data_IF_575490711807
#
_entry.id   IF_575490711807
#
_cell.length_a   1.000
_cell.length_b   1.000
_cell.length_c   1.000
_cell.angle_alpha   90.00
_cell.angle_beta   90.00
_cell.angle_gamma   90.00
#
_symmetry.space_group_name_H-M   'P 1'
#
loop_
_entity.id
_entity.type
_entity.pdbx_description
1 polymer ?
#
# COMPACT_ATOMS: atom_id res chain seq x y z
N UNK A 1 -9.90 -11.47 -23.69
CA UNK A 1 -9.62 -11.89 -22.44
C UNK A 1 -8.70 -12.87 -21.96
N UNK A 2 -9.21 -13.81 -23.04
CA UNK A 2 -7.87 -14.80 -22.43
C UNK A 2 -6.68 -14.74 -22.21
N UNK A 3 -6.19 -13.95 -22.82
CA UNK A 3 -4.93 -14.23 -22.48
C UNK A 3 -4.24 -13.18 -21.96
N UNK A 4 -4.92 -11.71 -21.63
CA UNK A 4 -5.04 -10.98 -20.98
C UNK A 4 -5.08 -11.68 -19.48
N UNK A 5 -5.65 -12.71 -18.96
CA UNK A 5 -5.72 -13.18 -17.90
C UNK A 5 -5.10 -14.42 -17.48
N UNK A 6 -3.93 -14.62 -18.45
CA UNK A 6 -3.04 -15.58 -18.52
C UNK A 6 -1.95 -14.80 -18.10
N UNK A 7 -1.59 -13.92 -18.69
CA UNK A 7 -1.02 -12.51 -18.65
C UNK A 7 -0.49 -12.03 -17.22
N UNK A 8 -1.93 -11.83 -16.79
CA UNK A 8 -1.82 -11.45 -15.36
C UNK A 8 -1.51 -12.67 -14.24
N UNK A 9 -1.92 -13.75 -14.83
CA UNK A 9 -1.27 -14.53 -13.75
C UNK A 9 0.17 -14.74 -13.39
N UNK A 10 0.90 -14.96 -15.06
CA UNK A 10 2.05 -14.95 -15.06
C UNK A 10 3.30 -14.26 -14.16
N UNK A 11 2.04 -12.22 -13.81
CA UNK A 11 2.35 -11.41 -13.42
C UNK A 11 2.32 -11.66 -11.95
N UNK A 12 1.61 -12.03 -11.81
CA UNK A 12 1.19 -12.22 -9.74
C UNK A 12 1.99 -13.31 -9.38
N UNK A 13 2.61 -14.59 -10.63
CA UNK A 13 2.91 -15.77 -9.86
C UNK A 13 5.07 -15.32 -10.39
N UNK A 14 5.67 -14.16 -10.97
CA UNK A 14 6.48 -13.86 -11.31
C UNK A 14 6.88 -14.62 -12.34
N UNK A 15 6.19 -15.46 -13.16
CA UNK A 15 6.97 -16.06 -14.27
C UNK A 15 6.84 -15.60 -15.51
N UNK A 16 7.95 -15.19 -15.68
CA UNK A 16 9.10 -14.57 -16.87
C UNK A 16 8.55 -15.25 -17.91
N UNK A 17 9.14 -16.46 -17.59
CA UNK A 17 9.42 -17.40 -18.94
C UNK A 17 8.25 -17.53 -19.83
N UNK A 18 7.28 -18.30 -18.91
CA UNK A 18 5.46 -17.94 -19.94
C UNK A 18 5.41 -17.07 -20.22
N UNK A 19 5.76 -15.93 -19.25
CA UNK A 19 5.10 -14.46 -19.82
C UNK A 19 5.53 -14.39 -21.16
N UNK A 20 6.72 -14.44 -21.56
CA UNK A 20 8.09 -14.50 -23.00
C UNK A 20 7.34 -15.35 -23.41
N UNK A 21 6.85 -16.48 -23.75
CA UNK A 21 6.17 -17.33 -24.22
C UNK A 21 5.15 -16.74 -24.84
N UNK A 22 3.99 -16.02 -24.22
CA UNK A 22 2.49 -15.58 -24.29
C UNK A 22 2.72 -14.13 -25.09
N UNK A 23 3.95 -13.74 -24.86
CA UNK A 23 4.13 -12.16 -25.47
C UNK A 23 4.55 -12.97 -27.28
N UNK A 24 5.10 -13.91 -27.38
CA UNK A 24 5.57 -14.56 -28.72
C UNK A 24 4.73 -14.82 -29.42
N UNK A 25 3.93 -15.73 -28.69
CA UNK A 25 2.71 -15.89 -29.57
C UNK A 25 1.27 -14.77 -30.38
N UNK A 26 1.21 -13.98 -28.99
CA UNK A 26 0.68 -12.93 -29.64
C UNK A 26 1.25 -12.16 -30.62
N UNK A 27 2.33 -11.51 -30.61
CA UNK A 27 3.28 -11.03 -31.47
C UNK A 27 3.02 -11.78 -32.62
N UNK A 28 3.21 -13.25 -32.87
CA UNK A 28 3.03 -14.24 -33.93
C UNK A 28 1.35 -14.24 -34.54
N UNK A 29 0.62 -14.26 -33.82
CA UNK A 29 -0.94 -14.04 -34.35
C UNK A 29 -1.87 -12.75 -34.26
N UNK A 30 -1.35 -11.89 -33.61
CA UNK A 30 -2.10 -10.55 -33.82
C UNK A 30 -0.98 -9.54 -33.66
N UNK A 31 -0.66 -9.46 -34.89
CA UNK A 31 0.25 -8.01 -34.76
C UNK A 31 -0.27 -6.70 -34.63
N UNK A 32 -1.75 -6.54 -34.44
CA UNK A 32 -2.61 -5.10 -33.85
C UNK A 32 -2.77 -5.28 -32.63
N UNK A 33 -1.98 -5.39 -31.75
CA UNK A 33 -2.07 -5.88 -30.40
C UNK A 33 -2.79 -4.09 -30.20
N UNK A 34 -3.98 -4.29 -29.28
CA UNK A 34 -5.17 -3.82 -28.89
C UNK A 34 -4.03 -3.37 -27.40
N UNK A 35 -4.66 -1.84 -27.19
CA UNK A 35 -4.30 -1.48 -25.31
C UNK A 35 -3.87 -2.24 -24.68
N UNK A 36 -5.04 -3.02 -24.05
CA UNK A 36 -5.46 -3.41 -23.10
C UNK A 36 -4.66 -5.04 -22.96
N UNK A 37 -4.34 -5.84 -24.12
CA UNK A 37 -3.23 -7.04 -24.07
C UNK A 37 -1.81 -6.04 -23.92
N UNK A 38 -1.26 -4.84 -24.79
CA UNK A 38 -0.11 -4.00 -24.31
C UNK A 38 -0.11 -3.85 -22.37
N UNK A 39 -1.45 -3.10 -22.21
CA UNK A 39 -0.89 -3.05 -20.75
C UNK A 39 -1.27 -4.51 -19.92
N UNK A 40 -1.42 -5.09 -20.40
CA UNK A 40 -1.04 -6.63 -19.38
C UNK A 40 0.60 -6.97 -19.98
N UNK A 41 0.71 -6.93 -20.49
CA UNK A 41 2.10 -7.17 -21.07
C UNK A 41 3.22 -6.51 -20.34
N UNK A 42 2.86 -5.16 -20.17
CA UNK A 42 3.88 -4.12 -19.36
C UNK A 42 3.43 -4.54 -18.18
N UNK A 43 2.30 -4.64 -17.22
CA UNK A 43 1.95 -4.86 -15.88
C UNK A 43 3.09 -6.29 -15.58
N UNK A 44 2.98 -7.51 -16.56
CA UNK A 44 3.25 -8.98 -16.64
C UNK A 44 4.91 -8.59 -16.59
N UNK A 45 5.91 -7.60 -17.51
CA UNK A 45 6.93 -7.62 -17.22
C UNK A 45 7.53 -6.76 -16.31
N UNK A 46 7.41 -5.47 -16.05
CA UNK A 46 7.27 -4.54 -14.81
C UNK A 46 7.07 -5.42 -13.55
N UNK A 47 6.26 -6.46 -13.00
CA UNK A 47 6.23 -7.84 -12.23
C UNK A 47 7.10 -8.45 -12.07
N UNK A 48 7.83 -8.95 -13.41
CA UNK A 48 8.88 -10.06 -13.61
C UNK A 48 9.99 -9.12 -13.54
N UNK A 49 10.37 -8.48 -13.17
CA UNK A 49 11.57 -7.40 -12.98
C UNK A 49 11.83 -7.20 -14.37
N UNK A 50 11.67 -7.06 -15.11
CA UNK A 50 11.73 -6.60 -16.60
C UNK A 50 11.36 -4.96 -16.80
N UNK A 51 11.73 -4.36 -16.71
CA UNK A 51 11.35 -2.88 -16.16
C UNK A 51 11.40 -2.18 -17.78
N UNK A 52 12.53 -2.68 -18.09
CA UNK A 52 13.15 -1.72 -19.29
C UNK A 52 11.99 -2.41 -20.61
N UNK A 53 11.74 -3.34 -20.64
CA UNK A 53 10.62 -4.46 -21.70
C UNK A 53 9.43 -3.69 -21.50
N UNK A 54 9.28 -3.36 -19.89
CA UNK A 54 7.61 -2.73 -19.66
C UNK A 54 7.58 -1.44 -20.10
N UNK A 55 8.81 -0.45 -20.18
CA UNK A 55 9.01 1.35 -20.65
C UNK A 55 9.00 0.76 -21.99
N UNK A 56 9.39 -0.18 -22.69
CA UNK A 56 9.66 -0.11 -24.22
C UNK A 56 8.11 0.06 -24.62
N UNK A 57 7.53 -1.12 -24.61
CA UNK A 57 6.10 -1.29 -24.66
C UNK A 57 5.39 -0.29 -24.13
N UNK A 58 5.59 0.68 -23.28
CA UNK A 58 4.81 1.62 -22.90
C UNK A 58 4.93 2.59 -23.48
N UNK A 59 6.63 2.68 -24.09
CA UNK A 59 6.61 3.98 -24.97
C UNK A 59 6.12 3.68 -26.43
N UNK A 60 5.99 2.55 -26.70
CA UNK A 60 5.55 2.12 -28.12
C UNK A 60 4.22 2.15 -27.98
N UNK A 61 3.06 2.76 -27.18
CA UNK A 61 1.95 2.44 -27.26
C UNK A 61 1.13 3.78 -27.92
N UNK A 62 0.82 3.53 -29.00
CA UNK A 62 -0.01 5.13 -29.27
C UNK A 62 -0.83 5.91 -28.56
N UNK A 63 -1.89 5.14 -28.10
CA UNK A 63 -2.67 6.14 -27.10
C UNK A 63 -3.18 5.18 -25.27
N UNK A 64 -2.23 6.12 -24.73
CA UNK A 64 -2.12 5.88 -23.48
C UNK A 64 -3.54 5.96 -22.77
N UNK A 65 -4.17 5.17 -21.88
CA UNK A 65 -5.54 5.20 -21.11
C UNK A 65 -4.97 5.45 -19.65
N UNK A 66 -5.75 5.57 -18.72
CA UNK A 66 -5.35 6.15 -16.85
C UNK A 66 -5.00 4.39 -16.75
N UNK A 67 -5.09 3.45 -17.36
CA UNK A 67 -4.86 1.88 -16.57
C UNK A 67 -3.07 1.76 -16.95
N UNK A 68 -3.20 1.75 -18.16
CA UNK A 68 -1.44 1.78 -19.32
C UNK A 68 -0.48 3.27 -18.16
N UNK A 69 -0.95 4.09 -17.86
CA UNK A 69 -0.16 4.95 -17.07
C UNK A 69 0.20 4.25 -15.60
N UNK A 70 -1.15 4.12 -14.86
CA UNK A 70 -0.77 3.34 -13.57
C UNK A 70 -0.28 2.27 -13.26
N UNK A 71 -0.11 1.20 -14.49
CA UNK A 71 0.50 -0.10 -14.61
C UNK A 71 2.28 0.51 -14.17
N UNK A 72 2.63 1.19 -15.39
CA UNK A 72 4.24 1.58 -15.45
C UNK A 72 4.34 2.44 -14.42
N UNK A 73 3.78 3.26 -13.75
CA UNK A 73 4.10 4.23 -12.35
C UNK A 73 4.19 3.44 -11.19
N UNK A 74 3.31 2.53 -11.25
CA UNK A 74 3.67 0.88 -10.27
C UNK A 74 4.37 0.58 -10.68
N UNK A 75 4.74 -0.04 -11.25
CA UNK A 75 6.31 -0.40 -11.87
C UNK A 75 7.44 0.05 -11.19
N UNK A 76 7.50 1.38 -11.70
CA UNK A 76 8.68 1.78 -10.95
C UNK A 76 8.64 2.04 -10.03
N UNK A 77 7.56 2.35 -9.28
CA UNK A 77 6.95 2.71 -7.38
C UNK A 77 7.38 0.95 -6.89
N UNK A 78 7.31 -0.13 -7.24
CA UNK A 78 7.63 -1.65 -7.10
C UNK A 78 9.30 -1.78 -7.29
N UNK A 79 9.77 -1.25 -7.94
CA UNK A 79 11.34 -1.29 -8.33
C UNK A 79 12.20 -0.07 -7.20
N UNK A 80 11.25 0.69 -6.45
CA UNK A 80 12.06 1.45 -5.78
C UNK A 80 12.42 3.01 -6.26
N UNK A 81 12.48 3.23 -7.99
CA UNK A 81 12.36 3.84 -8.29
C UNK A 81 11.57 5.19 -8.28
N UNK A 82 11.42 6.17 -7.14
CA UNK A 82 10.29 7.24 -7.24
C UNK A 82 10.16 8.15 -8.02
N UNK A 83 11.24 8.88 -8.32
CA UNK A 83 11.64 9.98 -9.45
C UNK A 83 11.55 9.58 -10.60
N UNK A 84 10.94 8.35 -11.33
CA UNK A 84 10.72 7.64 -12.59
C UNK A 84 9.21 7.80 -12.20
N UNK A 85 8.67 7.21 -11.35
CA UNK A 85 7.20 7.35 -10.95
C UNK A 85 6.81 8.84 -11.22
N UNK A 86 7.10 9.42 -10.32
CA UNK A 86 6.91 10.81 -10.73
C UNK A 86 6.90 11.51 -11.90
N UNK A 87 8.30 11.28 -12.57
CA UNK A 87 8.21 11.92 -14.08
C UNK A 87 7.12 11.41 -15.10
N UNK A 88 6.48 10.10 -14.72
CA UNK A 88 5.57 9.56 -15.27
C UNK A 88 4.30 10.23 -14.75
N UNK A 89 3.85 10.23 -13.96
CA UNK A 89 2.69 11.12 -13.57
C UNK A 89 2.87 12.68 -13.74
N UNK A 90 4.00 13.08 -13.94
CA UNK A 90 4.05 14.44 -14.76
C UNK A 90 4.00 14.13 -16.53
N UNK A 91 4.22 13.37 -17.13
CA UNK A 91 4.13 13.22 -18.06
C UNK A 91 2.37 12.45 -18.52
N UNK A 92 2.00 11.66 -17.17
CA UNK A 92 0.36 11.85 -17.41
C UNK A 92 -0.41 12.89 -17.59
N UNK A 93 -0.30 14.02 -16.89
CA UNK A 93 -0.75 15.30 -16.64
C UNK A 93 -0.59 16.06 -18.06
N UNK A 94 0.63 16.28 -18.67
CA UNK A 94 1.32 16.83 -19.77
C UNK A 94 0.30 16.26 -20.89
N UNK A 95 -0.40 15.07 -20.73
CA UNK A 95 -0.57 13.71 -21.73
C UNK A 95 -2.77 14.16 -21.19
N UNK A 96 -2.57 15.06 -20.62
CA UNK A 96 -4.45 15.62 -20.28
C UNK A 96 -4.73 14.49 -19.91
N UNK A 97 -4.14 13.18 -19.20
CA UNK A 97 -4.64 11.58 -18.77
C UNK A 97 -4.97 11.88 -17.24
N UNK A 98 -6.60 12.21 -17.03
CA UNK A 98 -6.89 12.16 -15.35
C UNK A 98 -5.88 10.96 -14.11
N UNK A 99 -5.34 11.46 -13.81
CA UNK A 99 -5.03 10.78 -12.22
C UNK A 99 -6.62 10.49 -11.32
N UNK A 100 -6.04 9.12 -10.91
CA UNK A 100 -7.21 8.47 -10.29
C UNK A 100 -6.27 7.85 -8.77
N UNK A 101 -7.46 7.26 -8.53
CA UNK A 101 -7.08 6.92 -6.59
C UNK A 101 -5.68 6.01 -7.20
N UNK A 102 -5.73 5.23 -8.22
CA UNK A 102 -5.08 4.24 -8.09
C UNK A 102 -3.40 4.84 -8.85
N UNK A 103 -3.67 5.61 -9.55
CA UNK A 103 -2.38 6.75 -9.44
C UNK A 103 -1.70 6.43 -8.36
N UNK A 104 -2.35 7.95 -7.71
CA UNK A 104 -2.40 8.24 -6.36
C UNK A 104 -1.53 7.15 -4.87
N UNK A 105 -2.21 5.76 -5.28
CA UNK A 105 -1.94 4.81 -4.22
C UNK A 105 -0.63 4.38 -4.97
N UNK A 106 -0.08 4.01 -5.78
CA UNK A 106 0.79 3.69 -6.45
C UNK A 106 1.79 4.68 -5.94
N UNK A 107 2.01 5.93 -6.43
CA UNK A 107 3.04 6.88 -5.91
C UNK A 107 3.02 6.95 -4.46
N UNK A 108 1.77 6.91 -3.44
CA UNK A 108 2.08 7.08 -1.96
C UNK A 108 3.25 5.85 -1.74
N UNK A 109 2.39 4.94 -1.84
CA UNK A 109 3.49 3.44 -2.21
C UNK A 109 5.01 3.92 -2.51
N UNK A 110 5.16 3.75 -3.39
CA UNK A 110 6.47 4.22 -4.08
C UNK A 110 7.18 5.00 -3.03
N UNK A 111 6.91 6.39 -2.60
CA UNK A 111 6.80 7.65 -1.44
C UNK A 111 7.31 6.67 0.11
N UNK A 112 6.11 5.85 0.37
CA UNK A 112 6.48 4.84 1.68
C UNK A 112 7.44 4.01 1.26
N UNK A 113 8.05 3.39 0.47
CA UNK A 113 8.86 2.33 0.44
C UNK A 113 10.36 3.52 0.67
N UNK A 114 10.19 4.71 -0.37
CA UNK A 114 11.57 5.39 -0.52
C UNK A 114 11.89 6.47 0.79
N UNK A 115 10.82 6.44 2.02
CA UNK A 115 11.38 7.27 3.09
C UNK A 115 10.49 8.95 2.48
N UNK A 116 9.91 9.01 1.63
CA UNK A 116 9.87 10.58 1.05
C UNK A 116 8.69 10.91 1.92
N UNK A 117 8.71 11.52 2.73
CA UNK A 117 7.82 12.23 3.78
C UNK A 117 6.65 12.91 3.22
N UNK A 118 7.77 14.65 2.97
CA UNK A 118 7.15 15.84 2.18
C UNK A 118 6.69 15.13 0.59
N UNK A 119 7.11 14.65 -0.20
CA UNK A 119 6.35 14.45 -1.01
C UNK A 119 5.16 13.54 -1.60
N UNK A 120 5.12 12.44 0.07
CA UNK A 120 3.81 12.04 0.11
C UNK A 120 3.00 12.45 0.54
N UNK A 121 3.17 13.54 1.15
CA UNK A 121 2.05 14.72 2.05
C UNK A 121 2.01 15.52 0.28
N UNK A 122 2.90 15.95 -0.03
CA UNK A 122 2.41 16.81 -1.10
C UNK A 122 1.69 15.99 -2.23
N UNK A 123 1.69 14.96 -2.99
CA UNK A 123 0.85 13.83 -3.47
C UNK A 123 -0.64 13.94 -2.75
N UNK A 124 -0.81 13.34 -1.45
CA UNK A 124 -2.21 13.10 -0.48
C UNK A 124 -3.18 14.54 -1.08
N UNK A 125 -2.22 16.18 -0.31
CA UNK A 125 -3.13 17.17 -1.02
C UNK A 125 -3.41 17.26 -2.30
N UNK A 126 -2.69 16.74 -2.89
CA UNK A 126 -2.79 17.23 -4.59
C UNK A 126 -4.38 16.24 -4.98
N UNK A 127 -4.13 14.57 -4.58
CA UNK A 127 -4.94 14.00 -5.01
C UNK A 127 -6.67 14.78 -4.41
N UNK A 128 -6.57 14.97 -3.09
CA UNK A 128 -7.68 15.72 -2.65
C UNK A 128 -8.17 16.84 -3.11
N UNK A 129 -7.42 17.95 -2.81
CA UNK A 129 -7.99 19.49 -3.38
C UNK A 129 -7.85 19.93 -4.83
N UNK A 130 -6.45 19.31 -5.08
CA UNK A 130 -6.34 19.31 -6.80
C UNK A 130 -7.64 18.80 -7.62
N UNK A 131 -7.46 17.25 -7.52
CA UNK A 131 -8.20 16.18 -8.47
C UNK A 131 -9.37 15.57 -7.99
N UNK A 132 -9.60 16.29 -6.66
CA UNK A 132 -10.90 15.63 -5.99
C UNK A 132 -11.08 14.45 -5.99
N UNK A 133 -9.84 13.47 -5.40
CA UNK A 133 -10.29 12.00 -5.95
C UNK A 133 -10.40 11.68 -4.07
N UNK A 134 -11.63 11.48 -3.84
CA UNK A 134 -11.33 10.77 -2.18
C UNK A 134 -10.81 9.72 -1.98
N UNK A 135 -9.87 10.12 -0.72
CA UNK A 135 -8.69 8.70 -0.15
C UNK A 135 -10.07 7.62 0.25
N UNK A 136 -9.15 6.37 -0.04
CA UNK A 136 -10.15 5.32 0.65
C UNK A 136 -8.63 4.82 2.09
N UNK A 137 -9.70 3.58 2.24
CA UNK A 137 -8.30 3.13 3.79
C UNK A 137 -6.86 2.82 3.04
N UNK A 138 -6.74 2.36 2.01
CA UNK A 138 -5.39 1.70 1.52
C UNK A 138 -4.50 3.39 0.80
N UNK A 139 -4.91 4.63 0.88
CA UNK A 139 -4.45 5.71 0.87
C UNK A 139 -3.93 6.26 2.37
N UNK A 140 -5.31 6.33 3.56
CA UNK A 140 -4.28 5.92 4.28
C UNK A 140 -3.49 5.40 5.01
N UNK A 141 -3.28 4.25 4.49
CA UNK A 141 -2.01 2.75 5.24
C UNK A 141 -1.04 3.58 4.87
N UNK A 142 -0.74 4.05 3.16
CA UNK A 142 0.53 4.51 2.84
C UNK A 142 0.66 5.42 3.35
N UNK A 143 -0.18 6.60 4.34
CA UNK A 143 0.68 7.71 4.89
C UNK A 143 0.74 7.18 6.42
N UNK A 144 0.32 6.40 7.13
CA UNK A 144 0.66 5.69 8.24
C UNK A 144 1.55 5.26 8.52
N UNK A 145 2.43 4.06 7.44
CA UNK A 145 3.15 3.50 6.90
C UNK A 145 4.48 4.21 6.68
N UNK A 146 4.67 5.19 5.83
CA UNK A 146 5.54 6.18 5.53
C UNK A 146 5.65 6.98 6.80
N UNK A 147 4.29 7.85 7.65
CA UNK A 147 5.09 8.47 9.24
C UNK A 147 5.60 7.36 9.65
N UNK A 148 5.07 6.37 10.11
CA UNK A 148 5.74 5.29 11.22
C UNK A 148 6.66 4.93 11.16
N UNK A 149 7.42 5.11 9.65
CA UNK A 149 8.86 4.04 9.14
C UNK A 149 9.87 5.55 9.17
N UNK A 150 9.10 6.71 9.29
CA UNK A 150 10.40 7.97 9.34
C UNK A 150 10.40 8.64 10.60
N UNK A 151 9.73 7.61 11.81
CA UNK A 151 9.11 8.44 12.83
C UNK A 151 8.31 9.08 13.31
N UNK A 152 7.59 10.01 12.28
CA UNK A 152 7.11 10.89 12.63
C UNK A 152 5.60 10.61 13.22
N UNK A 153 5.73 9.58 13.79
CA UNK A 153 4.66 8.91 14.72
C UNK A 153 2.97 10.48 15.25
N UNK A 154 3.68 11.87 15.96
CA UNK A 154 2.16 12.62 15.70
C UNK A 154 1.70 12.52 14.47
N UNK A 155 2.35 12.77 13.36
CA UNK A 155 2.05 12.83 12.24
C UNK A 155 0.62 11.63 11.58
N UNK A 156 1.30 10.61 12.13
CA UNK A 156 0.79 9.03 12.08
C UNK A 156 -0.35 9.26 12.88
N UNK A 157 -0.42 9.06 14.12
CA UNK A 157 -1.96 9.42 14.76
C UNK A 157 -2.46 10.69 14.34
N UNK A 158 -2.59 11.98 13.47
CA UNK A 158 -3.17 12.76 13.00
C UNK A 158 -3.46 12.40 11.44
N UNK A 159 -3.20 11.14 10.88
CA UNK A 159 -3.63 10.70 10.13
C UNK A 159 -4.57 9.70 10.37
N UNK A 160 -4.28 8.93 10.92
CA UNK A 160 -5.72 7.60 11.53
C UNK A 160 -6.83 8.90 12.34
N UNK A 161 -6.78 9.77 12.82
CA UNK A 161 -7.62 10.03 13.86
C UNK A 161 -8.39 11.44 12.68
N UNK A 162 -8.04 11.63 11.65
CA UNK A 162 -8.82 12.79 10.21
C UNK A 162 -9.37 11.72 9.48
N UNK A 163 -9.31 10.43 9.73
CA UNK A 163 -9.56 9.50 8.86
C UNK A 163 -11.53 9.66 8.92
N UNK A 164 -12.05 9.69 7.55
CA UNK A 164 -13.70 9.44 7.57
C UNK A 164 -14.68 8.42 7.70
N UNK A 165 -13.69 6.77 8.23
CA UNK A 165 -13.86 5.93 8.27
C UNK A 165 -13.34 5.22 9.33
N UNK A 166 -13.50 4.47 10.05
CA UNK A 166 -12.62 3.23 10.74
C UNK A 166 -11.64 2.70 10.55
N UNK A 167 -10.46 3.10 11.00
CA UNK A 167 -9.22 2.40 10.60
C UNK A 167 -9.21 1.04 11.18
N UNK A 168 -8.60 -0.39 10.45
CA UNK A 168 -8.78 -1.46 10.39
C UNK A 168 -7.86 -2.06 11.37
N UNK A 169 -7.70 -3.51 11.33
CA UNK A 169 -6.56 -4.24 11.54
C UNK A 169 -5.29 -3.88 11.89
N UNK A 170 -4.94 -3.50 10.35
CA UNK A 170 -3.54 -3.27 10.06
C UNK A 170 -3.19 -1.77 10.23
N UNK A 171 -3.61 -0.93 10.07
CA UNK A 171 -3.59 0.44 10.37
C UNK A 171 -3.66 0.72 11.47
N UNK A 172 -3.89 -0.06 12.64
CA UNK A 172 -3.76 -0.36 13.97
C UNK A 172 -2.57 -1.01 14.12
N UNK A 173 -2.18 -1.82 14.11
CA UNK A 173 -1.18 -3.09 13.72
C UNK A 173 -0.07 -2.00 13.40
N UNK A 174 0.18 -1.43 12.25
CA UNK A 174 1.53 -0.58 11.41
C UNK A 174 1.84 0.15 13.05
N UNK A 175 0.47 1.05 13.30
CA UNK A 175 0.92 2.09 14.19
C UNK A 175 1.33 2.07 15.68
N UNK A 176 0.84 1.02 16.41
CA UNK A 176 1.13 0.51 17.44
C UNK A 176 2.41 0.02 17.42
N UNK A 177 2.68 -0.83 16.20
CA UNK A 177 4.16 -1.36 16.35
C UNK A 177 5.20 -0.27 16.48
N UNK A 178 4.74 0.95 14.81
CA UNK A 178 5.83 1.72 15.27
C UNK A 178 6.31 2.55 17.13
N UNK A 179 5.28 2.85 17.65
CA UNK A 179 4.90 3.20 18.63
C UNK A 179 5.87 2.68 19.60
N UNK A 180 5.90 1.34 19.92
CA UNK A 180 7.14 0.03 20.44
C UNK A 180 8.39 0.17 19.74
N UNK A 181 8.40 0.49 17.96
CA UNK A 181 10.03 0.85 17.77
C UNK A 181 10.76 1.76 18.46
N UNK A 182 9.68 3.18 18.35
CA UNK A 182 10.25 4.43 18.83
C UNK A 182 10.03 4.60 20.43
N UNK A 183 9.55 3.61 21.29
CA UNK A 183 9.68 3.89 22.58
C UNK A 183 8.58 5.23 23.20
N UNK A 184 7.71 5.29 22.15
CA UNK A 184 6.58 6.36 22.40
C UNK A 184 5.68 5.49 23.01
N UNK A 185 5.21 5.08 24.20
CA UNK A 185 4.81 4.23 25.33
C UNK A 185 3.43 5.10 25.25
N UNK A 186 3.61 6.65 25.44
CA UNK A 186 2.73 6.68 25.78
C UNK A 186 1.28 7.31 24.75
N UNK A 187 2.00 7.45 23.32
CA UNK A 187 1.32 7.10 22.48
C UNK A 187 0.41 5.90 22.41
N UNK A 188 1.15 4.61 22.17
CA UNK A 188 1.57 3.32 22.18
C UNK A 188 -0.15 2.70 23.14
N UNK A 189 -0.05 3.78 24.12
CA UNK A 189 -1.34 3.31 25.23
C UNK A 189 -2.80 3.69 24.61
N UNK A 190 -2.44 4.97 24.47
CA UNK A 190 -3.63 6.08 23.16
C UNK A 190 -4.04 5.63 22.54
N UNK A 191 -3.33 4.85 21.90
CA UNK A 191 -3.67 4.41 20.54
C UNK A 191 -4.01 2.60 20.60
N UNK A 192 -3.67 2.26 21.10
CA UNK A 192 -4.10 0.29 21.80
C UNK A 192 -5.82 0.91 22.41
N UNK A 193 -5.75 1.77 23.52
CA UNK A 193 -7.03 2.10 23.91
C UNK A 193 -8.12 2.52 23.05
N UNK A 194 -7.90 2.94 22.04
CA UNK A 194 -8.56 3.49 20.90
C UNK A 194 -8.98 2.28 19.85
N UNK A 195 -8.21 1.21 19.65
CA UNK A 195 -7.88 0.13 18.56
C UNK A 195 -9.22 -0.46 19.59
N UNK A 196 -8.39 -0.83 20.86
CA UNK A 196 -10.05 -2.33 21.30
C UNK A 196 -11.24 -1.45 21.82
N UNK A 197 -11.43 -0.39 21.48
CA UNK A 197 -12.71 0.44 21.55
C UNK A 197 -13.29 0.28 20.12
N UNK A 198 -12.35 0.23 19.43
CA UNK A 198 -13.42 0.33 17.94
C UNK A 198 -13.60 -1.53 17.40
N UNK A 199 -12.49 -2.38 17.68
CA UNK A 199 -12.95 -3.95 17.84
C UNK A 199 -12.58 -4.37 18.81
N UNK A 200 -13.68 -4.62 20.08
CA UNK A 200 -13.86 -5.06 21.35
C UNK A 200 -13.05 -6.76 20.88
N UNK A 201 -13.39 -7.22 20.16
CA UNK A 201 -13.23 -8.81 19.58
C UNK A 201 -12.25 -9.53 19.12
N UNK A 202 -10.86 -8.74 18.93
CA UNK A 202 -9.66 -8.14 18.34
C UNK A 202 -8.85 -8.54 19.36
N UNK A 203 -7.94 -10.25 19.62
CA UNK A 203 -7.35 -10.56 20.68
C UNK A 203 -5.66 -9.56 20.31
N UNK A 204 -5.11 -9.10 19.11
CA UNK A 204 -4.03 -8.88 18.99
C UNK A 204 -4.61 -7.43 19.56
N UNK A 205 -4.91 -6.49 19.47
CA UNK A 205 -5.29 -5.24 20.75
C UNK A 205 -5.03 -5.29 22.01
N UNK A 206 -5.61 -5.68 22.58
CA UNK A 206 -5.51 -6.34 24.11
C UNK A 206 -3.84 -6.64 24.28
N UNK A 207 -4.01 -7.64 23.79
CA UNK A 207 -2.03 -8.11 23.97
C UNK A 207 -0.97 -6.88 23.32
N UNK A 208 -1.00 -6.32 22.47
CA UNK A 208 -0.54 -4.90 21.73
C UNK A 208 -0.51 -3.74 23.16
N UNK A 209 -2.03 -3.36 24.28
CA UNK A 209 -2.03 -2.75 24.51
C UNK A 209 -1.38 -3.62 25.95
N UNK A 210 -1.21 -4.60 26.42
CA UNK A 210 -0.94 -5.16 27.77
C UNK A 210 0.79 -4.82 27.54
N UNK A 211 1.27 -4.88 26.33
CA UNK A 211 3.00 -4.70 26.03
C UNK A 211 3.03 -4.12 26.81
N UNK A 212 2.46 -2.37 25.74
CA UNK A 212 2.45 -0.86 26.26
C UNK A 212 2.54 -0.99 27.59
N UNK A 213 1.56 -1.24 28.31
CA UNK A 213 1.63 -0.70 29.58
C UNK A 213 2.68 -1.35 30.35
N UNK A 214 3.38 -2.61 30.00
CA UNK A 214 4.63 -3.12 30.85
C UNK A 214 5.59 -2.69 30.28
N UNK A 215 6.15 -1.75 28.70
CA UNK A 215 7.15 -1.30 29.07
C UNK A 215 6.95 -0.23 29.13
N UNK A 216 6.01 0.65 29.58
CA UNK A 216 5.83 1.81 30.33
C UNK A 216 6.09 1.72 31.60
N UNK A 217 6.42 0.20 32.35
CA UNK A 217 6.42 0.04 33.84
C UNK A 217 4.97 -0.02 34.68
N UNK A 218 3.90 0.02 34.14
CA UNK A 218 2.36 0.30 34.20
C UNK A 218 1.70 -1.70 34.13
N UNK A 219 2.77 -1.76 35.48
CA UNK A 219 2.36 -3.71 35.36
C UNK A 219 0.51 -3.75 36.32
N UNK A 220 0.20 -3.27 36.79
CA UNK A 220 -0.80 -3.26 37.19
C UNK A 220 -2.25 -2.72 35.69
N UNK A 221 -1.72 -1.74 35.54
CA UNK A 221 -2.67 -1.50 33.61
C UNK A 221 -2.44 -2.69 33.04
N UNK A 222 -1.08 -3.14 32.61
CA UNK A 222 -0.85 -4.57 31.78
C UNK A 222 -1.51 -5.51 32.45
N UNK A 223 -1.88 -5.93 33.78
CA UNK A 223 -2.42 -7.03 34.50
C UNK A 223 -4.01 -6.81 33.83
N UNK A 224 -4.73 -5.78 33.83
CA UNK A 224 -5.92 -4.77 33.66
C UNK A 224 -6.38 -5.40 32.32
N UNK A 225 -5.72 -4.47 31.28
CA UNK A 225 -5.66 -5.64 30.25
C UNK A 225 -6.08 -6.70 29.75
N UNK A 226 -5.42 -7.95 30.54
CA UNK A 226 -5.01 -8.71 30.26
C UNK A 226 -6.60 -10.07 31.03
N UNK A 227 -6.86 -9.01 31.91
CA UNK A 227 -7.96 -9.43 32.78
C UNK A 227 -9.29 -9.04 31.93
N UNK A 228 -8.89 -7.45 30.99
CA UNK A 228 -10.69 -7.40 30.28
C UNK A 228 -10.74 -8.28 29.24
N UNK A 229 -9.50 -8.57 28.32
CA UNK A 229 -9.31 -9.68 27.32
C UNK A 229 -10.12 -11.05 27.90
N UNK A 230 -9.50 -11.39 28.74
CA UNK A 230 -10.11 -12.95 29.49
C UNK A 230 -11.65 -12.80 30.02
N UNK A 231 -12.12 -11.74 30.47
CA UNK A 231 -13.51 -11.65 30.67
C UNK A 231 -14.50 -11.11 29.33
N UNK A 232 -13.99 -10.53 28.39
CA UNK A 232 -14.48 -10.99 27.30
C UNK A 232 -14.66 -12.08 26.31
N UNK A 233 -14.00 -13.17 27.25
CA UNK A 233 -14.18 -14.48 26.43
C UNK A 233 -12.86 -14.66 25.22
N UNK A 234 -12.16 -13.81 25.06
CA UNK A 234 -11.06 -13.43 24.13
C UNK A 234 -10.12 -14.37 24.38
N UNK A 235 -9.82 -15.37 23.58
CA UNK A 235 -9.18 -16.67 24.12
C UNK A 235 -7.50 -15.83 23.01
N UNK A 236 -6.48 -15.93 23.12
CA UNK A 236 -5.31 -15.83 22.39
C UNK A 236 -5.54 -17.01 21.27
N UNK A 237 -6.20 -16.20 19.86
CA UNK A 237 -5.97 -17.49 18.53
C UNK A 237 -4.52 -17.86 18.13
N UNK A 238 -4.14 -19.09 18.24
CA UNK A 238 -2.72 -19.28 18.25
C UNK A 238 -2.59 -19.51 15.78
N UNK A 239 -1.64 -18.64 16.26
CA UNK A 239 -0.87 -18.24 14.83
C UNK A 239 -1.13 -19.89 14.29
N UNK A 240 -1.49 -20.00 13.29
CA UNK A 240 -1.34 -21.53 12.45
C UNK A 240 -0.41 -20.63 11.29
N UNK A 241 1.24 -20.79 11.07
CA UNK A 241 1.72 -20.71 9.99
C UNK A 241 1.07 -22.32 8.99
N UNK A 242 0.42 -21.61 8.02
CA UNK A 242 0.26 -22.31 6.82
C UNK A 242 1.58 -22.44 5.62
N UNK A 243 2.53 -23.31 5.88
CA UNK A 243 3.65 -23.39 5.52
C UNK A 243 3.49 -24.94 4.25
#
# INVERSE_FOLDING_TARGET
ITLVTVLMACANTGSLERGQMIHRYITETDPEMNLSLTTALIDMYAKCGQLEKSRELFNAADQKDTVCWNVMISGYGMHGDVESAIDLFDQMEESDVKPTGTTFLALLSACTHAGLVEQGKKLFLKMTHEYEVKPNLKHYSCLVDLFSRSGNLQEAETTVTSMPFSPDGVIWGTLLSSCVTHEEFEMGIRMAERAVATDPQNDGYYIMLANMYSAAGKWEDAERAREMMRESGIEKKAGHSVV
#
